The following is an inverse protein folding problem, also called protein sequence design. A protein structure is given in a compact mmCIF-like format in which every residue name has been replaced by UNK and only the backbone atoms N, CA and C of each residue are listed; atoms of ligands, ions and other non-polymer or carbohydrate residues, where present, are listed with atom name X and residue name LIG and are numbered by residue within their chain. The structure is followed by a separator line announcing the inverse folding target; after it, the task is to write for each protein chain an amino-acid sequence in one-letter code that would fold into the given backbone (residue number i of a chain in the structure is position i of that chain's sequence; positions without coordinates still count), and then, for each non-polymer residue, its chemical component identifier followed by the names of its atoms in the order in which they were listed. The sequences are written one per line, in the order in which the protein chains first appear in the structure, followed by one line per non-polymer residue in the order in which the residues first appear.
data_IF_458581882413
#
_entry.id   IF_458581882413
#
_cell.length_a   1.000
_cell.length_b   1.000
_cell.length_c   1.000
_cell.angle_alpha   90.00
_cell.angle_beta   90.00
_cell.angle_gamma   90.00
#
_symmetry.space_group_name_H-M   'P 1'
#
loop_
_entity.id
_entity.type
_entity.pdbx_description
1 polymer ?
#
# COMPACT_ATOMS: atom_id res chain seq x y z
N UNK A 1 -10.07 -45.74 10.56
CA UNK A 1 -11.34 -45.26 10.65
C UNK A 1 -11.48 -44.43 12.08
N UNK A 2 -10.57 -43.36 12.31
CA UNK A 2 -10.91 -42.90 13.70
C UNK A 2 -10.67 -41.07 13.53
N UNK A 3 -10.42 -40.87 12.19
CA UNK A 3 -9.96 -39.39 12.10
C UNK A 3 -11.20 -38.90 11.63
N UNK A 4 -12.73 -39.69 11.04
CA UNK A 4 -13.64 -39.07 10.92
C UNK A 4 -14.44 -38.92 11.93
N UNK A 5 -14.03 -39.30 13.34
CA UNK A 5 -14.77 -39.35 14.85
C UNK A 5 -14.83 -38.40 14.94
N UNK A 6 -13.35 -37.61 15.08
CA UNK A 6 -13.02 -36.25 15.47
C UNK A 6 -13.62 -35.22 14.76
N UNK A 7 -13.98 -34.94 13.77
CA UNK A 7 -14.84 -34.11 13.13
C UNK A 7 -16.25 -33.96 13.86
N UNK A 8 -16.93 -35.47 13.70
CA UNK A 8 -18.37 -34.89 13.92
C UNK A 8 -18.69 -35.10 15.23
N UNK A 9 -17.30 -34.71 16.58
CA UNK A 9 -17.71 -34.37 17.95
C UNK A 9 -17.34 -32.82 18.16
N UNK A 10 -16.73 -32.44 17.10
CA UNK A 10 -16.55 -30.84 17.32
C UNK A 10 -18.18 -29.94 16.47
N UNK A 11 -18.56 -30.58 15.89
CA UNK A 11 -20.11 -29.77 15.49
C UNK A 11 -20.84 -29.77 16.25
N UNK A 12 -21.26 -30.34 17.43
CA UNK A 12 -22.28 -29.57 18.59
C UNK A 12 -21.56 -29.46 19.92
N UNK A 13 -21.40 -27.74 19.45
CA UNK A 13 -20.65 -27.17 20.84
C UNK A 13 -19.78 -26.31 20.83
N UNK A 14 -19.80 -25.50 20.34
CA UNK A 14 -18.93 -24.17 20.73
C UNK A 14 -19.71 -22.95 20.22
N UNK A 15 -20.89 -22.38 20.86
CA UNK A 15 -20.70 -21.27 20.58
C UNK A 15 -20.44 -20.23 21.53
N UNK A 16 -18.42 -20.14 21.46
CA UNK A 16 -18.16 -19.30 21.97
C UNK A 16 -16.87 -18.75 21.48
N UNK A 17 -16.55 -17.62 20.87
CA UNK A 17 -15.47 -17.48 19.92
C UNK A 17 -14.94 -17.73 18.35
N UNK A 18 -15.99 -17.16 17.91
CA UNK A 18 -15.47 -16.82 16.96
C UNK A 18 -14.40 -15.68 17.22
N UNK A 19 -13.11 -15.76 17.20
CA UNK A 19 -11.94 -14.53 17.39
C UNK A 19 -12.38 -13.77 16.09
N UNK A 20 -12.94 -12.82 16.26
CA UNK A 20 -12.85 -11.55 15.64
C UNK A 20 -11.39 -11.32 15.88
N UNK A 21 -10.60 -12.09 14.90
CA UNK A 21 -9.45 -11.32 14.84
C UNK A 21 -10.10 -9.48 14.40
N UNK A 22 -9.69 -8.74 15.16
CA UNK A 22 -10.30 -7.36 15.95
C UNK A 22 -10.12 -7.09 13.97
N UNK A 23 -10.95 -6.62 13.31
CA UNK A 23 -11.51 -6.07 12.24
C UNK A 23 -10.22 -4.64 11.72
N UNK A 24 -9.16 -4.59 11.83
CA UNK A 24 -8.06 -3.42 12.11
C UNK A 24 -8.30 -3.26 10.42
N UNK A 25 -9.52 -2.72 9.87
CA UNK A 25 -10.08 -2.67 8.68
C UNK A 25 -11.86 -2.17 8.20
N UNK A 26 -12.55 -2.80 9.33
CA UNK A 26 -13.72 -2.28 9.19
C UNK A 26 -13.96 -1.21 9.88
N UNK A 27 -12.80 -0.11 10.29
CA UNK A 27 -13.39 1.58 10.26
C UNK A 27 -13.02 1.58 8.66
N UNK A 28 -14.30 2.53 7.70
CA UNK A 28 -13.91 3.45 6.62
C UNK A 28 -12.67 3.77 6.54
N UNK A 29 -11.85 3.38 6.15
CA UNK A 29 -10.18 3.88 5.67
C UNK A 29 -10.57 5.12 5.34
N UNK A 30 -9.30 5.92 5.13
CA UNK A 30 -9.74 7.84 4.78
C UNK A 30 -8.90 7.08 3.21
N UNK A 31 -9.68 7.79 1.97
CA UNK A 31 -9.24 8.41 0.87
C UNK A 31 -7.66 9.51 0.80
N UNK A 32 -6.70 8.78 0.88
CA UNK A 32 -5.44 9.18 0.75
C UNK A 32 -4.68 9.21 -0.92
N UNK A 33 -4.21 10.59 -1.15
CA UNK A 33 -4.03 10.71 -2.43
C UNK A 33 -2.18 11.34 -2.11
N UNK A 34 -1.63 10.76 -2.43
CA UNK A 34 -0.13 11.56 -2.38
C UNK A 34 0.68 11.50 -4.16
N UNK A 35 1.41 12.41 -4.11
CA UNK A 35 2.18 12.70 -5.08
C UNK A 35 3.93 12.06 -4.61
N UNK A 36 4.70 11.60 -5.31
CA UNK A 36 6.22 11.15 -5.26
C UNK A 36 6.44 11.83 -6.62
N UNK A 37 7.11 12.48 -6.28
CA UNK A 37 8.77 12.98 -6.96
C UNK A 37 9.82 12.55 -6.84
N UNK A 38 10.67 11.50 -8.82
CA UNK A 38 11.34 10.62 -8.47
C UNK A 38 12.63 11.33 -9.22
N UNK A 39 13.68 11.00 -8.75
CA UNK A 39 15.24 11.51 -9.07
C UNK A 39 15.12 11.18 -10.30
N UNK A 40 14.43 9.99 -11.06
CA UNK A 40 15.05 9.47 -12.24
C UNK A 40 14.07 9.64 -13.48
N UNK A 41 14.49 9.70 -14.41
CA UNK A 41 13.44 10.19 -15.70
C UNK A 41 12.57 8.53 -15.88
N UNK A 42 11.57 8.75 -16.87
CA UNK A 42 10.64 7.39 -16.95
C UNK A 42 11.38 6.64 -17.74
N UNK A 43 12.94 7.04 -18.91
CA UNK A 43 13.37 5.77 -19.59
C UNK A 43 14.33 4.96 -18.64
N UNK A 44 14.35 5.40 -17.29
CA UNK A 44 15.26 4.21 -16.26
C UNK A 44 14.07 3.61 -15.94
N UNK A 45 13.46 2.62 -16.63
CA UNK A 45 12.55 1.38 -15.89
C UNK A 45 12.79 0.59 -15.25
N UNK A 46 13.91 0.53 -14.50
CA UNK A 46 14.37 -0.33 -13.39
C UNK A 46 14.02 0.67 -12.17
N UNK A 47 14.43 1.84 -11.88
CA UNK A 47 14.41 3.04 -10.81
C UNK A 47 12.97 3.44 -10.67
N UNK A 48 12.40 3.67 -11.93
CA UNK A 48 11.03 4.69 -12.18
C UNK A 48 9.72 3.86 -11.99
N UNK A 49 10.12 2.65 -12.61
CA UNK A 49 9.20 1.63 -12.50
C UNK A 49 8.85 0.88 -11.44
N UNK A 50 10.75 0.81 -10.64
CA UNK A 50 10.35 0.45 -8.84
C UNK A 50 9.43 1.50 -7.98
N UNK A 51 9.57 2.63 -8.64
CA UNK A 51 8.31 3.86 -7.73
C UNK A 51 7.04 3.74 -8.52
N UNK A 52 6.53 3.36 -9.67
CA UNK A 52 5.25 2.65 -10.01
C UNK A 52 4.78 1.43 -9.37
N UNK A 53 5.78 0.41 -9.28
CA UNK A 53 5.54 -1.19 -8.50
C UNK A 53 4.85 -0.78 -7.41
N UNK A 54 5.61 0.18 -6.79
CA UNK A 54 5.15 0.61 -5.13
C UNK A 54 3.66 1.31 -5.13
N UNK A 55 3.58 2.29 -6.15
CA UNK A 55 1.87 3.11 -6.09
C UNK A 55 1.10 1.86 -6.28
N UNK A 56 1.78 1.18 -7.29
CA UNK A 56 0.39 -0.41 -7.77
C UNK A 56 -0.30 -1.03 -6.73
N UNK A 57 0.84 -1.28 -5.88
CA UNK A 57 0.94 -2.42 -4.53
C UNK A 57 -0.07 -1.43 -3.56
N UNK A 58 0.62 -0.06 -3.15
CA UNK A 58 -0.22 0.23 -2.49
C UNK A 58 -1.53 1.05 -2.78
N UNK A 59 -2.24 0.71 -3.97
CA UNK A 59 -3.67 1.19 -4.48
C UNK A 59 -4.20 -0.44 -4.36
N UNK A 60 -3.31 -1.21 -5.01
CA UNK A 60 -4.00 -3.09 -4.60
C UNK A 60 -4.11 -3.16 -3.19
N UNK A 61 -3.39 -3.25 -2.11
CA UNK A 61 -3.29 -3.70 -1.07
C UNK A 61 -4.52 -2.64 -0.12
N UNK A 62 -4.76 -1.33 -0.22
CA UNK A 62 -5.91 -0.77 0.22
C UNK A 62 -7.48 -0.53 -0.68
N UNK A 63 -7.87 -1.42 -1.90
CA UNK A 63 -8.82 -1.23 -2.36
C UNK A 63 -9.02 -0.05 -2.91
N UNK A 64 -7.44 0.56 -3.58
CA UNK A 64 -7.81 2.35 -4.32
C UNK A 64 -7.43 3.02 -3.07
N UNK A 65 -7.78 2.72 -1.80
CA UNK A 65 -7.95 4.02 -1.02
C UNK A 65 -6.47 4.85 -0.70
N UNK A 66 -5.40 4.13 -0.82
CA UNK A 66 -4.23 4.54 -1.42
C UNK A 66 -3.74 4.82 -2.44
N UNK A 67 -3.77 6.04 -3.04
CA UNK A 67 -3.18 6.38 -4.22
C UNK A 67 -1.94 7.13 -4.39
N UNK A 68 -0.74 6.96 -4.84
CA UNK A 68 0.41 7.48 -4.79
C UNK A 68 0.25 7.84 -6.69
N UNK A 69 0.45 9.01 -7.00
CA UNK A 69 0.83 9.73 -8.37
C UNK A 69 2.27 9.79 -8.31
N UNK A 70 2.63 9.23 -9.51
CA UNK A 70 4.44 9.17 -9.16
C UNK A 70 4.40 10.13 -10.64
N UNK A 71 5.64 10.63 -10.26
CA UNK A 71 6.45 12.00 -11.05
C UNK A 71 7.95 11.79 -11.32
N UNK A 72 8.08 11.82 -12.93
CA UNK A 72 9.57 11.77 -13.08
C UNK A 72 10.26 13.18 -12.84
N UNK A 73 11.56 12.54 -13.05
CA UNK A 73 12.59 13.82 -12.60
C UNK A 73 12.50 14.97 -13.81
N UNK A 74 12.12 16.10 -12.74
CA UNK A 74 11.81 17.73 -13.55
C UNK A 74 10.31 17.56 -14.01
N UNK A 75 9.59 16.52 -13.58
CA UNK A 75 8.20 17.08 -13.86
C UNK A 75 7.64 18.18 -12.71
N UNK A 76 8.15 17.63 -11.49
CA UNK A 76 7.83 18.74 -10.21
C UNK A 76 9.23 19.78 -9.95
N UNK A 77 9.89 19.31 -9.64
CA UNK A 77 11.51 19.94 -9.41
C UNK A 77 12.61 18.93 -9.80
N UNK A 78 13.63 19.99 -10.33
CA UNK A 78 14.64 18.85 -10.93
C UNK A 78 15.25 18.19 -9.76
N UNK A 79 15.77 17.03 -10.05
CA UNK A 79 16.07 15.37 -9.84
C UNK A 79 17.09 15.47 -8.61
N UNK A 80 17.39 16.42 -8.40
CA UNK A 80 18.53 16.50 -6.76
C UNK A 80 17.90 17.36 -5.71
N UNK A 81 16.61 17.82 -6.28
CA UNK A 81 15.69 18.53 -5.37
C UNK A 81 14.53 18.12 -4.64
N UNK A 82 14.57 16.29 -5.01
CA UNK A 82 13.12 15.39 -4.76
C UNK A 82 13.46 15.66 -3.15
N UNK A 83 14.50 15.76 -2.18
CA UNK A 83 14.14 15.65 -1.05
C UNK A 83 13.96 16.88 -0.38
N UNK A 84 14.36 18.25 -1.06
CA UNK A 84 13.91 19.31 -0.55
C UNK A 84 12.47 19.63 -0.63
N UNK A 85 11.62 19.18 -1.72
CA UNK A 85 10.76 18.95 -2.26
C UNK A 85 9.63 18.58 -1.13
N UNK A 86 10.13 17.29 -0.64
CA UNK A 86 9.83 16.72 0.46
C UNK A 86 9.37 17.31 1.95
N UNK A 87 10.46 17.92 2.18
CA UNK A 87 11.18 19.00 3.80
C UNK A 87 10.06 19.90 3.49
N UNK A 88 9.89 20.57 2.55
CA UNK A 88 8.66 21.83 2.10
C UNK A 88 7.87 21.36 1.82
N UNK A 89 7.43 19.94 1.98
CA UNK A 89 5.53 19.06 2.42
C UNK A 89 5.03 19.63 0.60
N UNK A 90 6.06 20.00 -0.62
CA UNK A 90 5.38 20.31 -1.64
C UNK A 90 4.65 19.27 -2.72
N UNK A 91 5.93 18.02 -1.92
CA UNK A 91 5.43 16.48 -2.50
C UNK A 91 5.41 15.47 -1.07
N UNK A 92 4.18 14.55 -1.09
CA UNK A 92 4.21 13.86 0.22
C UNK A 92 5.12 12.56 0.57
N UNK A 93 5.96 12.50 -0.72
CA UNK A 93 6.96 11.29 -0.50
C UNK A 93 7.90 11.17 -2.06
N UNK A 94 9.14 11.07 -1.97
CA UNK A 94 10.10 10.61 -2.82
C UNK A 94 10.76 9.66 -3.20
N UNK A 95 10.93 9.31 -4.52
CA UNK A 95 11.89 7.97 -4.60
C UNK A 95 13.20 8.67 -5.08
N UNK A 96 14.48 8.60 -4.43
CA UNK A 96 15.60 9.19 -4.46
C UNK A 96 16.83 8.53 -4.22
#
# INVERSE_FOLDING_TARGET
MQRRSFLKKAGVGLAASAVAAPAIGQGTQPEVKWRLAASWPKSLDTLYGAAEHVSKRCASATNGKFQIQVFAAGEIVPALQVLDAVQNATVQCAHT
#
